data_IF_601876079462
#
_entry.id   IF_601876079462
#
_cell.length_a   1.000
_cell.length_b   1.000
_cell.length_c   1.000
_cell.angle_alpha   90.00
_cell.angle_beta   90.00
_cell.angle_gamma   90.00
#
_symmetry.space_group_name_H-M   'P 1'
#
loop_
_entity.id
_entity.type
_entity.pdbx_description
1 polymer ?
#
# COMPACT_ATOMS: atom_id res chain seq x y z
N UNK A 1 1.14 4.84 -5.05
CA UNK A 1 -0.25 4.10 -3.93
C UNK A 1 -1.14 4.41 -2.72
N UNK A 2 -0.13 4.15 -1.63
CA UNK A 2 -0.67 4.25 -0.41
C UNK A 2 -0.96 5.73 0.28
N UNK A 3 -0.89 6.53 -0.54
CA UNK A 3 -0.13 8.11 -0.38
C UNK A 3 -1.50 8.77 -0.49
N UNK A 4 -2.52 8.27 -1.09
CA UNK A 4 -3.64 9.18 -1.12
C UNK A 4 -4.74 9.04 0.08
N UNK A 5 -4.42 8.11 0.97
CA UNK A 5 -4.79 7.71 2.80
C UNK A 5 -4.58 8.83 3.35
N UNK A 6 -3.30 9.54 3.07
CA UNK A 6 -2.72 10.60 4.13
C UNK A 6 -2.87 12.01 3.68
N UNK A 7 -3.55 12.30 2.07
CA UNK A 7 -3.90 13.08 1.65
C UNK A 7 -4.21 14.76 2.51
N UNK A 8 -3.00 15.41 1.99
CA UNK A 8 -3.16 16.94 3.36
C UNK A 8 -2.00 16.96 4.22
N UNK A 9 -1.26 15.56 5.16
CA UNK A 9 -0.75 15.29 6.48
C UNK A 9 1.26 15.64 5.43
N UNK A 10 1.95 16.11 6.43
CA UNK A 10 3.12 16.53 6.11
C UNK A 10 4.02 14.94 5.57
N UNK A 11 4.89 15.18 4.65
CA UNK A 11 5.38 14.14 4.05
C UNK A 11 6.30 12.94 5.03
N UNK A 12 6.76 13.79 6.34
CA UNK A 12 7.42 12.76 6.97
C UNK A 12 6.62 12.52 7.68
N UNK A 13 5.17 12.73 8.05
CA UNK A 13 4.34 11.61 9.01
C UNK A 13 3.90 11.24 7.95
N UNK A 14 3.73 11.21 6.71
CA UNK A 14 3.21 10.03 5.60
C UNK A 14 4.18 8.96 5.76
N UNK A 15 5.40 9.38 5.87
CA UNK A 15 6.57 8.28 5.83
C UNK A 15 6.59 7.43 6.90
N UNK A 16 6.82 8.19 8.21
CA UNK A 16 6.44 7.32 9.48
C UNK A 16 4.82 6.33 9.62
N UNK A 17 3.52 6.80 8.59
CA UNK A 17 2.86 5.65 8.79
C UNK A 17 2.44 4.66 7.54
N UNK A 18 3.38 4.80 6.47
CA UNK A 18 3.74 4.04 5.46
C UNK A 18 4.86 3.07 6.04
N UNK A 19 5.70 3.27 6.84
CA UNK A 19 6.56 2.14 7.63
C UNK A 19 6.19 1.51 8.44
N UNK A 20 5.09 2.09 9.02
CA UNK A 20 4.28 1.32 10.32
C UNK A 20 3.43 0.04 9.25
N UNK A 21 2.80 0.99 8.06
CA UNK A 21 1.86 -0.37 6.85
C UNK A 21 2.98 -1.54 6.70
N UNK A 22 3.74 -0.92 6.42
CA UNK A 22 4.49 -1.87 5.70
C UNK A 22 5.49 -2.86 6.79
N UNK A 23 5.99 -2.79 7.98
CA UNK A 23 5.68 -3.64 8.80
C UNK A 23 4.66 -5.20 9.06
N UNK A 24 3.48 -4.29 8.99
CA UNK A 24 2.16 -5.56 9.31
C UNK A 24 1.63 -5.72 7.97
N UNK A 25 2.37 -5.58 6.39
CA UNK A 25 1.43 -6.04 5.78
C UNK A 25 1.85 -7.25 4.93
N UNK A 26 0.94 -8.20 4.76
CA UNK A 26 0.39 -9.62 4.71
C UNK A 26 1.35 -9.65 2.98
N UNK A 27 1.00 -8.91 2.26
CA UNK A 27 1.50 -9.08 1.22
C UNK A 27 2.63 -8.94 0.74
N UNK A 28 3.34 -9.05 1.18
CA UNK A 28 5.35 -8.48 0.42
C UNK A 28 5.74 -9.24 -0.43
N UNK A 29 5.06 -10.76 -1.01
CA UNK A 29 5.90 -11.39 -2.36
C UNK A 29 4.87 -10.44 -3.24
N UNK A 30 3.63 -10.05 -3.15
CA UNK A 30 3.10 -8.90 -4.38
C UNK A 30 3.49 -7.82 -4.86
N UNK A 31 3.65 -7.33 -3.61
CA UNK A 31 4.91 -5.87 -3.92
C UNK A 31 6.33 -6.15 -4.54
N UNK A 32 6.79 -7.49 -4.42
CA UNK A 32 8.20 -7.57 -4.84
C UNK A 32 7.69 -7.90 -6.64
N UNK A 33 6.73 -8.72 -6.71
CA UNK A 33 5.87 -8.87 -8.17
C UNK A 33 5.96 -7.49 -8.55
N UNK A 34 5.20 -6.45 -7.95
CA UNK A 34 5.09 -5.37 -8.69
C UNK A 34 6.72 -4.64 -9.12
N UNK A 35 7.26 -4.43 -8.13
CA UNK A 35 8.76 -3.44 -8.13
C UNK A 35 9.21 -4.59 -9.62
N UNK A 36 9.44 -5.65 -9.30
CA UNK A 36 10.09 -6.73 -10.56
C UNK A 36 9.52 -5.93 -11.82
N UNK A 37 8.22 -6.47 -11.76
CA UNK A 37 7.59 -5.66 -12.83
C UNK A 37 7.78 -4.14 -13.70
N UNK A 38 7.84 -3.57 -12.68
CA UNK A 38 8.02 -2.02 -12.66
C UNK A 38 9.11 -1.73 -13.84
N UNK A 39 10.45 -2.69 -12.73
CA UNK A 39 11.21 -2.52 -12.91
C UNK A 39 11.58 -2.92 -14.71
N UNK A 40 11.31 -3.97 -15.29
CA UNK A 40 11.18 -4.25 -16.48
C UNK A 40 10.87 -3.01 -17.88
N UNK A 41 9.83 -2.53 -17.02
CA UNK A 41 8.70 -1.80 -17.71
C UNK A 41 9.66 -0.23 -18.16
N UNK A 42 10.37 0.11 -16.95
CA UNK A 42 11.22 0.79 -16.80
C UNK A 42 12.39 0.71 -17.47
N UNK A 43 13.17 -0.04 -17.67
CA UNK A 43 14.29 -0.48 -18.00
C UNK A 43 13.86 -0.05 -19.99
N UNK A 44 12.93 -0.67 -20.29
CA UNK A 44 12.38 -1.14 -21.57
C UNK A 44 11.92 0.10 -21.88
N UNK A 45 11.91 1.40 -21.51
CA UNK A 45 10.96 2.80 -21.78
C UNK A 45 11.70 3.96 -21.27
N UNK A 46 11.30 5.07 -21.34
CA UNK A 46 12.09 6.36 -21.23
C UNK A 46 11.16 6.75 -19.83
N UNK A 47 11.89 7.73 -19.41
CA UNK A 47 11.16 7.92 -17.68
C UNK A 47 9.35 8.44 -17.79
N UNK A 48 9.38 9.00 -19.00
CA UNK A 48 7.57 9.82 -19.21
C UNK A 48 6.83 8.57 -19.92
N UNK A 49 7.34 7.56 -20.57
CA UNK A 49 6.60 6.26 -20.78
C UNK A 49 6.15 5.35 -19.95
N UNK A 50 6.37 5.63 -18.56
CA UNK A 50 5.88 4.56 -17.99
C UNK A 50 5.93 5.47 -16.40
N UNK A 51 4.41 6.24 -16.22
CA UNK A 51 4.22 6.90 -14.84
C UNK A 51 4.19 5.83 -13.82
N UNK A 52 4.95 6.04 -12.51
CA UNK A 52 4.76 4.97 -11.65
C UNK A 52 3.25 5.01 -10.90
N UNK A 53 2.47 6.41 -11.47
CA UNK A 53 0.88 6.10 -10.66
C UNK A 53 -0.15 5.33 -11.54
N UNK A 54 0.20 5.18 -12.81
CA UNK A 54 -0.73 4.50 -13.87
C UNK A 54 -0.29 3.05 -13.58
N UNK A 55 1.35 2.45 -13.90
CA UNK A 55 1.66 1.34 -13.82
C UNK A 55 0.87 0.89 -12.21
N UNK A 56 0.74 1.19 -10.71
CA UNK A 56 -0.03 0.94 -10.11
C UNK A 56 -1.50 0.75 -10.24
N UNK A 57 -2.18 1.81 -11.09
CA UNK A 57 -3.42 2.00 -11.40
C UNK A 57 -4.14 0.87 -12.03
N UNK A 58 -2.87 0.04 -12.79
CA UNK A 58 -3.40 -1.24 -13.99
C UNK A 58 -3.30 -2.42 -12.95
N UNK A 59 -1.51 -2.76 -12.66
CA UNK A 59 -1.14 -4.06 -12.32
C UNK A 59 -1.48 -4.12 -10.31
N UNK A 60 -1.67 -3.18 -9.96
CA UNK A 60 -1.94 -3.52 -8.41
C UNK A 60 -3.25 -4.19 -7.98
N UNK A 61 -4.68 -4.06 -9.06
CA UNK A 61 -5.71 -4.62 -9.13
C UNK A 61 -5.49 -5.97 -9.58
N UNK A 62 -4.76 -6.37 -10.44
CA UNK A 62 -4.71 -7.56 -11.29
C UNK A 62 -4.12 -8.80 -9.58
N UNK A 63 -2.78 -7.73 -9.37
CA UNK A 63 -2.20 -9.31 -8.62
C UNK A 63 -3.01 -8.86 -7.45
N UNK A 64 -4.35 -8.81 -6.84
CA UNK A 64 -5.05 -8.19 -5.80
C UNK A 64 -4.75 -7.28 -4.89
N UNK A 65 -3.86 -6.88 -4.94
CA UNK A 65 -3.11 -5.61 -4.00
C UNK A 65 -4.39 -4.77 -3.64
N UNK A 66 -4.49 -4.80 -1.75
CA UNK A 66 -6.13 -4.12 -1.17
C UNK A 66 -5.83 -2.51 -1.76
N UNK A 67 -6.93 -2.28 -2.39
CA UNK A 67 -7.38 -0.84 -2.61
C UNK A 67 -6.80 0.36 -1.52
N UNK A 68 -6.29 1.48 -1.87
CA UNK A 68 -6.45 2.61 -0.61
C UNK A 68 -7.30 2.42 0.27
N UNK A 69 -8.54 2.75 -0.24
CA UNK A 69 -10.26 2.79 0.51
C UNK A 69 -10.40 1.60 1.61
N UNK A 70 -9.99 0.48 1.25
CA UNK A 70 -10.23 -0.58 2.25
C UNK A 70 -8.77 -1.08 3.19
N UNK A 71 -7.56 -0.67 2.65
CA UNK A 71 -6.32 -1.14 3.33
C UNK A 71 -6.26 -0.87 4.60
N UNK A 72 -6.91 0.38 4.94
CA UNK A 72 -6.84 0.63 6.98
C UNK A 72 -8.26 -0.18 7.13
N UNK A 73 -9.11 -0.37 7.11
CA UNK A 73 -10.41 -1.29 7.36
C UNK A 73 -10.07 -2.69 7.54
N UNK A 74 -9.46 -3.53 6.57
CA UNK A 74 -8.92 -4.73 6.06
C UNK A 74 -7.63 -4.76 7.18
N UNK A 75 -6.91 -4.19 6.72
CA UNK A 75 -5.51 -4.33 7.88
C UNK A 75 -5.77 -4.06 9.64
N UNK A 76 -6.84 -3.94 10.04
CA UNK A 76 -7.24 -3.02 11.35
C UNK A 76 -6.61 -1.83 11.43
N UNK A 77 -6.14 -0.88 10.49
CA UNK A 77 -5.92 0.27 11.41
C UNK A 77 -6.99 1.31 11.23
N UNK A 78 -6.95 2.11 12.44
CA UNK A 78 -7.53 3.36 12.36
C UNK A 78 -6.49 4.19 12.80
N UNK A 79 -7.24 5.87 11.99
CA UNK A 79 -6.35 7.28 12.93
C UNK A 79 -6.95 8.11 13.12
N UNK A 80 -6.92 8.16 14.68
CA UNK A 80 -7.92 9.20 15.51
C UNK A 80 -6.87 10.61 15.12
N UNK A 81 -6.91 12.09 15.49
CA UNK A 81 -6.57 13.12 16.06
C UNK A 81 -5.18 12.76 16.57
N UNK A 82 -4.16 13.33 16.88
CA UNK A 82 -3.24 13.64 17.35
C UNK A 82 -3.74 14.13 19.12
N UNK A 83 -2.55 13.59 19.59
CA UNK A 83 -2.81 12.78 21.07
C UNK A 83 -3.00 14.42 21.73
N UNK A 84 -3.92 14.63 22.73
CA UNK A 84 -4.36 15.75 23.48
C UNK A 84 -2.76 15.89 23.92
N UNK A 85 -2.36 17.02 24.10
CA UNK A 85 -0.51 17.96 24.22
C UNK A 85 0.59 17.31 23.48
N UNK A 86 0.69 16.48 21.99
CA UNK A 86 1.31 16.07 21.30
C UNK A 86 1.77 18.13 20.51
N UNK A 87 2.84 18.12 20.26
CA UNK A 87 3.62 19.19 19.78
C UNK A 87 3.72 19.12 18.45
N UNK A 88 4.02 17.46 18.33
CA UNK A 88 4.70 16.90 16.53
C UNK A 88 3.27 17.05 15.58
N UNK A 89 1.73 16.87 15.96
CA UNK A 89 1.05 17.01 15.32
C UNK A 89 1.17 15.54 14.87
N UNK A 90 1.50 14.24 15.41
CA UNK A 90 1.12 13.37 14.60
C UNK A 90 -0.17 12.39 14.80
N UNK A 91 -0.87 11.95 14.05
CA UNK A 91 -1.69 11.20 14.16
C UNK A 91 -2.06 10.07 15.20
N UNK A 92 -3.02 9.53 16.13
CA UNK A 92 -2.84 8.61 16.24
C UNK A 92 -2.82 7.04 15.90
N UNK A 93 -2.26 6.76 15.44
CA UNK A 93 -2.46 5.26 14.65
C UNK A 93 -2.83 4.16 15.79
N UNK A 94 -3.97 3.50 15.51
CA UNK A 94 -4.53 2.46 16.57
C UNK A 94 -4.18 1.22 15.55
N UNK A 95 -4.43 -0.38 16.42
CA UNK A 95 -4.51 -1.57 15.69
C UNK A 95 -5.39 -1.82 16.87
N UNK A 96 -6.54 -1.98 15.41
CA UNK A 96 -7.82 -2.72 16.51
C UNK A 96 -7.93 -4.14 16.34
N UNK A 97 -7.41 -4.59 15.27
CA UNK A 97 -7.16 -6.10 14.97
C UNK A 97 -6.10 -6.78 14.30
N UNK A 98 -5.24 -7.62 14.61
CA UNK A 98 -4.57 -8.03 13.63
C UNK A 98 -4.85 -9.26 12.64
N UNK A 99 -5.15 -8.80 11.49
CA UNK A 99 -5.84 -9.98 10.55
C UNK A 99 -4.18 -11.17 10.29
N UNK A 100 -5.10 -12.22 9.17
CA UNK A 100 -3.81 -13.05 8.72
C UNK A 100 -4.88 -13.02 7.63
N UNK A 101 -4.01 -14.42 6.51
CA UNK A 101 -4.21 -14.25 4.69
C UNK A 101 -5.93 -14.28 4.77
N UNK A 102 -6.46 -15.29 5.77
CA UNK A 102 -7.79 -16.07 5.83
C UNK A 102 -9.05 -14.78 6.26
N UNK A 103 -8.35 -13.40 6.27
CA UNK A 103 -9.46 -12.96 6.76
C UNK A 103 -9.69 -12.04 5.60
N UNK A 104 -8.57 -11.92 4.64
CA UNK A 104 -8.59 -11.64 3.37
C UNK A 104 -9.90 -11.85 2.41
N UNK A 105 -10.63 -11.41 1.67
CA UNK A 105 -11.13 -11.83 0.49
C UNK A 105 -10.83 -12.40 -0.75
N UNK A 106 -10.82 -13.39 -1.61
CA UNK A 106 -10.05 -14.50 -1.88
C UNK A 106 -9.66 -13.93 -2.80
N UNK A 107 -9.94 -12.22 -3.43
CA UNK A 107 -9.12 -11.25 -4.63
C UNK A 107 -8.38 -10.81 -4.03
N UNK A 108 -7.77 -10.88 -2.85
CA UNK A 108 -7.06 -10.47 -2.08
C UNK A 108 -5.91 -10.97 -1.55
N UNK A 109 -6.14 -12.43 -0.98
CA UNK A 109 -5.73 -13.37 -0.56
C UNK A 109 -4.59 -14.37 -1.43
N UNK A 110 -4.95 -14.29 -2.91
CA UNK A 110 -3.92 -15.42 -3.81
C UNK A 110 -3.77 -14.22 -5.13
N UNK A 111 -2.95 -14.63 -5.72
CA UNK A 111 -2.59 -14.30 -7.21
C UNK A 111 -1.80 -15.65 -7.84
N UNK A 112 -2.54 -15.02 -9.03
CA UNK A 112 -2.27 -16.19 -10.10
C UNK A 112 -1.37 -15.56 -11.38
N UNK A 113 -1.14 -14.39 -11.14
CA UNK A 113 -0.39 -13.64 -12.17
C UNK A 113 1.20 -13.75 -12.22
N UNK A 114 1.81 -14.71 -13.40
CA UNK A 114 3.61 -14.25 -13.43
C UNK A 114 3.28 -12.78 -13.65
N UNK A 115 5.17 -12.61 -14.23
CA UNK A 115 5.69 -11.23 -14.43
C UNK A 115 5.48 -11.03 -15.93
N UNK A 116 5.34 -12.33 -16.62
CA UNK A 116 5.03 -12.09 -18.30
C UNK A 116 3.50 -11.68 -18.23
N UNK A 117 2.85 -12.01 -17.54
CA UNK A 117 1.59 -11.86 -17.77
C UNK A 117 0.88 -10.15 -17.27
N UNK A 118 1.81 -9.72 -16.77
CA UNK A 118 1.75 -8.17 -16.28
C UNK A 118 3.00 -6.88 -17.36
#
# INVERSE_FOLDING_TARGET
YFLILFSGLPQWIISKLLTEFWRHDLFGAKWTLLAKVYSIVRGSRLKKDAPLAEFFAICAPMVGIVPPSEYMRLNGWTLGPPKDGSQDGMPLLTRVFNPTLADFPSKYATTNYSVEEL
#
